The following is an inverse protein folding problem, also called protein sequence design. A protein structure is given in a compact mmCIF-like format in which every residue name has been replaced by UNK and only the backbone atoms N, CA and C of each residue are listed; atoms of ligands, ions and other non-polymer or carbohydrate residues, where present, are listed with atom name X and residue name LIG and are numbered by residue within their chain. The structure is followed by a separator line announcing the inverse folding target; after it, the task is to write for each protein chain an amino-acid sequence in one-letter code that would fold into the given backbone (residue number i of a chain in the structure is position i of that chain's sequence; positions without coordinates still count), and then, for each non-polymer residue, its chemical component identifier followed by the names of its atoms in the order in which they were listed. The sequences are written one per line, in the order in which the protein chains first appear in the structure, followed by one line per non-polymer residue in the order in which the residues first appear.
data_IF_263783727764
#
_entry.id   IF_263783727764
#
_cell.length_a   1.000
_cell.length_b   1.000
_cell.length_c   1.000
_cell.angle_alpha   90.00
_cell.angle_beta   90.00
_cell.angle_gamma   90.00
#
_symmetry.space_group_name_H-M   'P 1'
#
loop_
_entity.id
_entity.type
_entity.pdbx_description
1 polymer ?
#
# COMPACT_ATOMS: atom_id res chain seq x y z
N UNK A 1 19.19 -9.33 -7.29
CA UNK A 1 17.65 -9.21 -7.58
C UNK A 1 17.15 -8.07 -6.76
N UNK A 2 16.68 -7.09 -7.52
CA UNK A 2 15.72 -5.92 -6.73
C UNK A 2 14.60 -6.33 -5.92
N UNK A 3 13.85 -5.91 -5.21
CA UNK A 3 12.78 -6.78 -4.65
C UNK A 3 11.35 -6.22 -5.04
N UNK A 4 10.46 -6.74 -4.70
CA UNK A 4 8.99 -5.86 -5.21
C UNK A 4 8.03 -6.21 -4.02
N UNK A 5 7.49 -5.27 -3.57
CA UNK A 5 6.57 -5.20 -2.53
C UNK A 5 5.69 -3.91 -2.55
N UNK A 6 4.63 -4.09 -1.94
CA UNK A 6 3.64 -3.15 -1.48
C UNK A 6 2.98 -2.68 -0.13
N UNK A 7 2.83 -1.79 0.09
CA UNK A 7 2.05 -1.71 1.30
C UNK A 7 0.92 -0.25 0.89
N UNK A 8 -0.15 -0.31 2.05
CA UNK A 8 -0.99 0.41 1.84
C UNK A 8 -1.29 1.40 3.68
N UNK A 9 -1.79 2.96 3.74
CA UNK A 9 -1.80 3.77 4.30
C UNK A 9 -3.34 4.54 4.23
N UNK A 10 -4.36 4.07 5.39
CA UNK A 10 -4.97 5.02 5.04
C UNK A 10 -5.14 6.03 6.03
N UNK A 11 -5.71 7.26 5.54
CA UNK A 11 -6.14 8.42 6.27
C UNK A 11 -6.69 8.12 7.57
N UNK A 12 -6.66 8.01 8.71
CA UNK A 12 -7.83 7.73 9.75
C UNK A 12 -7.01 8.03 11.35
N UNK A 13 -7.70 8.71 12.34
CA UNK A 13 -7.14 8.54 13.74
C UNK A 13 -7.85 7.55 14.59
N UNK A 14 -8.56 6.40 13.94
CA UNK A 14 -9.06 4.70 14.10
C UNK A 14 -8.54 3.59 13.44
N UNK A 15 -7.66 2.95 14.90
CA UNK A 15 -7.13 1.83 14.09
C UNK A 15 -8.12 0.86 14.29
N UNK A 16 -8.73 1.11 15.00
CA UNK A 16 -10.66 0.04 14.95
C UNK A 16 -11.43 0.32 14.00
N UNK A 17 -11.34 1.56 13.28
CA UNK A 17 -12.36 1.91 12.11
C UNK A 17 -11.62 1.34 10.69
N UNK A 18 -10.09 1.26 10.84
CA UNK A 18 -9.38 0.86 9.61
C UNK A 18 -9.47 -0.59 9.77
N UNK A 19 -9.60 -1.45 10.70
CA UNK A 19 -9.71 -2.89 10.69
C UNK A 19 -11.25 -3.38 10.54
N UNK A 20 -12.20 -2.24 11.02
CA UNK A 20 -13.37 -2.58 10.34
C UNK A 20 -13.42 -2.48 9.07
N UNK A 21 -13.03 -1.47 8.41
CA UNK A 21 -13.02 -1.49 6.66
C UNK A 21 -12.14 -2.81 6.28
N UNK A 22 -11.53 -3.35 6.54
CA UNK A 22 -10.99 -4.79 5.97
C UNK A 22 -11.53 -5.63 6.23
N UNK A 23 -12.00 -6.02 7.29
CA UNK A 23 -13.61 -7.04 7.87
C UNK A 23 -14.34 -6.63 6.82
N UNK A 24 -14.93 -5.38 6.71
CA UNK A 24 -16.22 -5.00 5.31
C UNK A 24 -15.52 -5.38 3.93
N UNK A 25 -14.28 -5.20 3.82
CA UNK A 25 -13.95 -5.28 2.33
C UNK A 25 -13.71 -7.12 2.59
N UNK A 26 -12.98 -7.67 3.18
CA UNK A 26 -13.15 -9.26 3.40
C UNK A 26 -14.37 -9.92 2.83
N UNK A 27 -15.22 -9.02 3.62
CA UNK A 27 -17.54 -9.86 3.58
C UNK A 27 -17.39 -9.34 2.04
N UNK A 28 -17.02 -8.21 1.85
CA UNK A 28 -17.68 -7.74 0.40
C UNK A 28 -17.19 -8.28 -1.12
N UNK A 29 -16.17 -8.13 -0.83
CA UNK A 29 -15.16 -8.61 -2.00
C UNK A 29 -14.18 -9.50 -1.58
N UNK A 30 -14.01 -10.30 -1.29
CA UNK A 30 -12.73 -11.46 -0.61
C UNK A 30 -12.01 -11.47 -1.58
N UNK A 31 -12.49 -11.53 -3.50
CA UNK A 31 -11.26 -11.55 -4.06
C UNK A 31 -10.01 -10.93 -4.12
N UNK A 32 -10.43 -9.78 -4.18
CA UNK A 32 -9.70 -8.54 -4.08
C UNK A 32 -8.92 -8.54 -2.55
N UNK A 33 -8.43 -9.45 -1.69
CA UNK A 33 -7.85 -9.78 -0.82
C UNK A 33 -6.87 -10.86 -0.92
N UNK A 34 -7.26 -11.57 -2.52
CA UNK A 34 -6.50 -13.13 -2.38
C UNK A 34 -7.72 -14.07 -1.80
N UNK A 35 -8.40 -13.86 -1.15
CA UNK A 35 -8.90 -14.96 -0.49
C UNK A 35 -10.06 -15.64 -1.12
N UNK A 36 -9.74 -15.98 -2.34
CA UNK A 36 -10.79 -16.53 -3.46
C UNK A 36 -9.88 -17.73 -4.21
N UNK A 37 -10.39 -19.12 -4.23
CA UNK A 37 -10.04 -20.34 -4.60
C UNK A 37 -9.55 -20.36 -5.95
N UNK A 38 -9.73 -19.27 -6.76
CA UNK A 38 -9.40 -19.17 -7.87
C UNK A 38 -7.63 -18.92 -8.06
N UNK A 39 -7.50 -17.70 -7.26
CA UNK A 39 -6.14 -16.41 -7.43
C UNK A 39 -4.96 -18.02 -6.29
N UNK A 40 -5.64 -18.68 -5.47
CA UNK A 40 -4.79 -19.77 -4.71
C UNK A 40 -4.28 -20.98 -5.69
N UNK A 41 -4.78 -21.32 -6.15
CA UNK A 41 -4.19 -22.31 -7.38
C UNK A 41 -2.83 -21.41 -7.94
N UNK A 42 -2.29 -20.63 -8.45
CA UNK A 42 -1.21 -20.15 -9.25
C UNK A 42 -0.01 -19.57 -8.14
N UNK A 43 -0.29 -19.55 -6.36
CA UNK A 43 1.01 -19.60 -5.66
C UNK A 43 1.82 -20.65 -5.35
N UNK A 44 1.11 -22.08 -5.87
CA UNK A 44 1.73 -23.79 -5.69
C UNK A 44 2.49 -24.08 -6.49
N UNK A 45 3.29 -23.00 -7.62
CA UNK A 45 3.95 -23.29 -8.52
C UNK A 45 5.66 -22.76 -7.95
N UNK A 46 5.14 -21.36 -6.76
CA UNK A 46 6.71 -20.80 -6.66
C UNK A 46 7.43 -21.29 -5.21
N UNK A 47 7.01 -22.54 -4.57
CA UNK A 47 7.57 -23.53 -3.29
C UNK A 47 7.23 -22.80 -2.24
N UNK A 48 6.71 -21.90 -1.62
CA UNK A 48 6.08 -21.43 -0.81
C UNK A 48 4.98 -21.65 0.18
N UNK A 49 5.52 -23.15 0.59
CA UNK A 49 4.42 -23.14 1.79
C UNK A 49 4.75 -22.90 2.80
N UNK A 50 2.79 -21.59 2.45
CA UNK A 50 2.31 -21.13 3.61
C UNK A 50 0.53 -21.80 3.93
N UNK A 51 0.18 -23.03 4.65
CA UNK A 51 -0.73 -23.44 5.06
C UNK A 51 -2.11 -21.90 5.49
N UNK A 52 -2.38 -21.28 4.57
CA UNK A 52 -3.09 -20.10 4.48
C UNK A 52 -4.28 -20.89 5.21
N UNK A 53 -4.77 -20.55 6.79
CA UNK A 53 -5.98 -21.04 6.99
C UNK A 53 -6.83 -20.25 6.41
N UNK A 54 -7.36 -21.13 5.18
CA UNK A 54 -8.39 -20.61 4.10
C UNK A 54 -9.62 -19.62 4.75
N UNK A 55 -9.77 -19.24 5.59
CA UNK A 55 -11.02 -18.60 6.47
C UNK A 55 -9.97 -17.13 7.24
N UNK A 56 -8.66 -17.01 6.92
CA UNK A 56 -8.34 -16.05 8.09
C UNK A 56 -7.14 -15.40 6.96
N UNK A 57 -7.84 -13.81 7.08
CA UNK A 57 -7.19 -12.62 7.23
C UNK A 57 -5.95 -11.99 7.34
N UNK A 58 -4.50 -12.44 7.49
CA UNK A 58 -3.73 -11.77 8.58
C UNK A 58 -3.40 -10.39 8.07
N UNK A 59 -3.14 -9.44 9.11
CA UNK A 59 -2.75 -8.29 8.75
C UNK A 59 -1.98 -7.56 9.77
N UNK A 60 -0.47 -6.93 9.12
CA UNK A 60 0.59 -6.06 10.10
C UNK A 60 -0.25 -4.61 10.29
N UNK A 61 -0.74 -3.99 11.09
CA UNK A 61 -1.28 -3.17 11.11
C UNK A 61 -0.40 -1.89 12.26
N UNK A 62 -0.58 -0.90 11.90
CA UNK A 62 0.36 0.31 12.88
C UNK A 62 -0.04 1.78 12.24
N UNK A 63 -0.79 2.41 13.73
CA UNK A 63 -0.88 3.94 13.67
C UNK A 63 0.54 4.26 13.57
N UNK A 64 0.53 4.55 12.37
CA UNK A 64 1.95 5.10 12.07
C UNK A 64 2.08 7.13 12.88
N UNK A 65 0.44 7.39 12.55
CA UNK A 65 1.06 8.93 13.57
C UNK A 65 -0.61 9.29 13.60
N UNK A 66 -0.99 10.51 14.14
CA UNK A 66 -2.30 10.92 14.43
C UNK A 66 -3.16 10.40 13.50
N UNK A 67 -3.03 10.82 11.98
CA UNK A 67 -4.05 10.80 11.39
C UNK A 67 -3.56 9.49 10.06
N UNK A 68 -2.74 8.56 10.56
CA UNK A 68 -2.81 7.49 9.25
C UNK A 68 -2.34 6.12 10.05
N UNK A 69 -2.76 5.33 9.56
CA UNK A 69 -2.93 3.93 9.58
C UNK A 69 -2.09 3.40 8.18
N UNK A 70 -1.16 2.18 8.86
CA UNK A 70 -0.43 1.51 7.79
C UNK A 70 -0.80 0.23 7.86
N UNK A 71 -0.89 -0.70 6.87
CA UNK A 71 -1.01 -1.80 6.65
C UNK A 71 -0.37 -2.62 5.71
N UNK A 72 0.26 -3.51 6.49
CA UNK A 72 1.00 -4.33 5.17
C UNK A 72 0.48 -5.77 5.39
N UNK A 73 0.49 -6.51 4.27
CA UNK A 73 -0.08 -7.84 3.89
C UNK A 73 0.69 -9.11 2.93
N UNK A 74 0.62 -9.91 2.86
CA UNK A 74 1.27 -10.80 1.84
C UNK A 74 0.83 -10.94 0.38
N UNK A 75 -0.55 -10.61 0.19
CA UNK A 75 -1.04 -10.50 -0.88
C UNK A 75 -0.88 -9.06 -1.62
N UNK A 76 -0.07 -8.17 -0.40
CA UNK A 76 -0.26 -6.71 -1.44
C UNK A 76 1.08 -6.71 -2.22
N UNK A 77 0.80 -6.84 -3.75
CA UNK A 77 2.21 -7.09 -4.50
C UNK A 77 1.80 -5.42 -5.40
N UNK A 78 2.77 -5.05 -6.32
CA UNK A 78 2.44 -4.08 -7.57
C UNK A 78 1.09 -4.60 -8.22
N UNK A 79 0.42 -3.76 -8.81
CA UNK A 79 -0.88 -3.95 -9.08
C UNK A 79 -2.13 -4.37 -8.34
N UNK A 80 -1.96 -5.60 -7.66
CA UNK A 80 -3.20 -5.62 -6.38
C UNK A 80 -3.04 -4.59 -5.53
N UNK A 81 -2.69 -4.17 -4.92
CA UNK A 81 -2.53 -3.06 -3.54
C UNK A 81 -3.70 -1.75 -4.42
N UNK A 82 -3.52 -1.80 -5.70
CA UNK A 82 -4.34 -0.45 -6.38
C UNK A 82 -5.80 -0.79 -6.44
N UNK A 83 -5.74 -2.28 -6.68
CA UNK A 83 -7.89 -2.76 -6.46
C UNK A 83 -8.02 -2.72 -5.15
N UNK A 84 -7.02 -3.21 -4.19
CA UNK A 84 -7.44 -2.98 -2.42
C UNK A 84 -7.75 -1.47 -2.07
N UNK A 85 -7.03 -0.38 -2.86
CA UNK A 85 -6.88 0.81 -2.24
C UNK A 85 -8.19 1.24 -2.60
N UNK A 86 -8.55 0.89 -4.17
CA UNK A 86 -9.50 1.37 -4.81
C UNK A 86 -10.68 0.64 -3.69
N UNK A 87 -10.89 -0.55 -3.82
CA UNK A 87 -12.19 -1.14 -3.42
C UNK A 87 -12.60 -0.81 -1.68
N UNK A 88 -11.28 -0.06 -0.93
CA UNK A 88 -10.98 -0.01 0.56
C UNK A 88 -11.64 1.66 0.62
N UNK A 89 -11.24 2.34 -0.26
CA UNK A 89 -12.08 3.92 -0.39
C UNK A 89 -13.63 4.56 -0.93
N UNK A 90 -13.87 2.90 -1.27
CA UNK A 90 -15.52 2.67 -0.97
C UNK A 90 -16.04 2.92 0.37
N UNK A 91 -15.79 2.36 0.83
CA UNK A 91 -15.88 1.67 2.33
C UNK A 91 -15.38 2.99 3.73
N UNK A 92 -14.62 4.01 3.30
CA UNK A 92 -13.85 4.46 4.24
C UNK A 92 -14.65 6.20 3.52
N UNK A 93 -14.78 6.78 4.29
CA UNK A 93 -14.67 8.43 3.87
C UNK A 93 -13.41 9.33 3.55
N UNK A 94 -12.45 9.30 4.35
CA UNK A 94 -11.04 9.31 4.17
C UNK A 94 -10.43 8.70 2.76
N UNK A 95 -8.98 9.48 2.28
CA UNK A 95 -7.72 8.64 1.32
C UNK A 95 -7.47 7.62 1.45
N UNK A 96 -7.28 6.59 0.67
CA UNK A 96 -6.66 5.63 0.56
C UNK A 96 -5.59 5.74 -0.41
N UNK A 97 -4.12 5.46 0.46
CA UNK A 97 -2.99 5.95 -0.53
C UNK A 97 -2.06 4.48 -0.44
N UNK A 98 -2.00 4.04 -1.69
CA UNK A 98 -1.34 2.94 -1.79
C UNK A 98 0.04 3.35 -2.63
N UNK A 99 1.32 2.27 -1.87
CA UNK A 99 2.46 2.54 -2.42
C UNK A 99 3.14 0.78 -3.41
N UNK A 100 3.99 0.89 -4.15
CA UNK A 100 4.34 -0.09 -4.73
C UNK A 100 5.81 0.26 -5.14
N UNK A 101 6.53 -1.07 -4.92
CA UNK A 101 8.26 -0.87 -4.93
C UNK A 101 8.29 -2.37 -6.20
N UNK A 102 9.18 -1.96 -6.96
CA UNK A 102 10.03 -2.98 -8.25
C UNK A 102 11.37 -2.91 -8.59
N UNK A 103 11.59 -3.99 -7.86
CA UNK A 103 13.25 -4.15 -8.00
C UNK A 103 14.10 -2.87 -7.80
N UNK A 104 13.71 -2.37 -6.69
CA UNK A 104 14.13 -0.66 -5.89
C UNK A 104 14.44 0.19 -7.22
N UNK A 105 13.61 0.07 -8.47
CA UNK A 105 14.07 0.60 -9.64
C UNK A 105 12.59 1.87 -9.86
N UNK A 106 11.58 1.28 -9.29
CA UNK A 106 10.74 1.94 -9.33
C UNK A 106 9.68 2.15 -8.28
N UNK A 107 9.43 3.06 -7.41
CA UNK A 107 8.96 3.40 -6.53
C UNK A 107 7.43 4.26 -7.67
N UNK A 108 6.19 3.67 -7.15
CA UNK A 108 4.74 3.94 -7.28
C UNK A 108 3.89 4.40 -5.74
N UNK A 109 3.62 5.23 -6.23
CA UNK A 109 2.37 5.85 -4.98
C UNK A 109 1.06 6.26 -5.86
N UNK A 110 0.11 5.52 -5.37
CA UNK A 110 -1.34 6.13 -5.62
C UNK A 110 -3.00 6.38 -4.79
N UNK A 111 -3.26 7.60 -4.67
CA UNK A 111 -4.13 7.98 -4.03
C UNK A 111 -5.36 7.64 -4.64
N UNK A 112 -6.36 7.03 -3.97
CA UNK A 112 -7.82 6.23 -3.57
C UNK A 112 -8.64 7.36 -3.38
N UNK A 113 -9.85 7.61 -3.69
CA UNK A 113 -11.11 8.42 -2.70
C UNK A 113 -12.65 8.40 -3.61
N UNK A 114 -13.18 7.38 -2.81
CA UNK A 114 -14.75 7.26 -3.26
C UNK A 114 -14.77 6.49 -4.14
N UNK A 115 -13.92 5.31 -4.18
CA UNK A 115 -13.64 4.24 -5.33
C UNK A 115 -12.98 4.40 -6.48
N UNK A 116 -12.48 6.05 -6.90
CA UNK A 116 -11.91 6.41 -7.64
C UNK A 116 -9.86 6.30 -7.50
N UNK A 117 -9.46 6.51 -8.19
CA UNK A 117 -8.09 6.86 -8.28
C UNK A 117 -7.74 8.60 -8.76
N UNK A 118 -7.31 9.24 -7.95
CA UNK A 118 -7.16 10.80 -8.00
C UNK A 118 -6.19 11.18 -7.85
N UNK A 119 -5.20 10.30 -7.88
CA UNK A 119 -3.45 10.63 -8.37
C UNK A 119 -2.67 9.82 -8.24
N UNK A 120 -1.59 9.74 -9.16
CA UNK A 120 -0.77 8.43 -9.57
C UNK A 120 0.50 9.29 -10.03
N UNK A 121 1.46 9.12 -9.05
CA UNK A 121 2.60 9.33 -9.64
C UNK A 121 4.23 8.11 -9.47
N UNK A 122 4.79 8.13 -10.16
CA UNK A 122 6.02 6.82 -10.88
C UNK A 122 7.27 7.51 -10.74
N UNK A 123 7.96 7.11 -9.64
CA UNK A 123 9.47 7.65 -9.20
C UNK A 123 10.10 6.44 -9.87
N UNK A 124 11.43 6.96 -10.75
CA UNK A 124 11.65 5.89 -11.89
C UNK A 124 12.98 6.82 -12.80
N UNK A 125 13.85 6.28 -12.67
CA UNK A 125 14.86 6.94 -14.06
C UNK A 125 14.30 6.42 -15.37
N UNK A 126 14.79 7.57 -16.00
CA UNK A 126 13.82 7.76 -17.39
C UNK A 126 14.10 6.57 -17.89
N UNK A 127 15.05 6.13 -18.40
CA UNK A 127 15.63 4.72 -18.94
C UNK A 127 14.33 3.70 -18.41
N UNK A 128 14.48 3.24 -16.96
CA UNK A 128 13.32 2.25 -16.41
C UNK A 128 12.04 2.90 -16.70
N UNK A 129 11.90 4.30 -17.22
CA UNK A 129 9.83 4.23 -17.35
C UNK A 129 10.37 4.04 -19.05
N UNK A 130 11.34 3.57 -19.64
CA UNK A 130 10.83 4.03 -21.02
C UNK A 130 11.38 2.31 -21.51
N UNK A 131 11.89 1.29 -20.17
CA UNK A 131 11.64 0.13 -20.74
C UNK A 131 10.34 -0.59 -20.07
N UNK A 132 10.10 -0.42 -18.98
CA UNK A 132 8.64 -0.71 -18.80
C UNK A 132 7.74 -0.14 -18.95
N UNK A 133 7.49 0.69 -20.18
CA UNK A 133 6.27 1.19 -20.65
C UNK A 133 5.51 2.31 -19.94
N UNK A 134 6.22 2.52 -18.86
CA UNK A 134 5.37 3.14 -17.64
C UNK A 134 4.42 4.34 -18.21
N UNK A 135 3.66 4.61 -17.54
CA UNK A 135 2.73 5.85 -18.14
C UNK A 135 1.78 6.03 -16.75
N UNK A 136 1.73 7.28 -16.40
CA UNK A 136 0.71 7.69 -15.21
C UNK A 136 -0.56 7.98 -15.55
N UNK A 137 -1.50 6.93 -15.15
CA UNK A 137 -3.09 6.89 -15.40
C UNK A 137 -3.34 7.75 -15.24
N UNK A 138 -3.26 9.26 -13.68
CA UNK A 138 -3.98 10.01 -13.49
C UNK A 138 -3.11 10.70 -12.80
N UNK A 139 -2.01 11.71 -13.36
CA UNK A 139 -1.13 12.65 -12.93
C UNK A 139 -1.89 13.90 -12.39
N UNK A 140 -2.56 14.30 -10.58
CA UNK A 140 -3.17 14.76 -10.65
C UNK A 140 -2.19 15.29 -9.23
N UNK A 141 -0.95 16.27 -9.26
CA UNK A 141 -0.38 16.71 -8.20
C UNK A 141 -1.07 17.85 -6.63
N UNK A 142 -2.07 18.11 -7.39
CA UNK A 142 -2.74 18.67 -6.41
C UNK A 142 -3.48 17.72 -5.59
N UNK A 143 -4.34 16.69 -6.07
CA UNK A 143 -4.84 15.89 -5.44
C UNK A 143 -3.68 15.34 -4.41
N UNK A 144 -2.66 14.91 -5.00
CA UNK A 144 -1.73 14.55 -4.25
C UNK A 144 -1.10 14.68 -2.52
N UNK A 145 -0.68 16.45 -2.84
CA UNK A 145 -0.56 17.56 -2.29
C UNK A 145 -1.50 17.11 -1.09
N UNK A 146 -2.99 17.52 -1.32
CA UNK A 146 -3.92 18.02 -0.57
C UNK A 146 -4.23 16.13 0.41
N UNK A 147 -4.16 15.63 -0.54
CA UNK A 147 -3.96 14.02 0.36
C UNK A 147 -3.46 13.63 1.29
N UNK A 148 -2.15 13.70 1.24
CA UNK A 148 -0.95 14.21 1.98
C UNK A 148 -0.38 15.01 2.77
N UNK A 149 -1.52 15.56 2.87
CA UNK A 149 -0.92 17.34 3.51
C UNK A 149 0.38 18.13 3.28
N UNK A 150 1.06 17.84 2.01
CA UNK A 150 2.69 18.44 1.52
C UNK A 150 2.08 19.52 1.42
N UNK A 151 3.11 20.82 1.97
CA UNK A 151 3.18 22.58 1.52
C UNK A 151 3.49 22.48 -0.19
N UNK A 152 3.05 23.51 -0.98
CA UNK A 152 3.45 23.37 -2.12
C UNK A 152 4.57 23.82 -2.83
N UNK A 153 5.46 24.12 -1.84
CA UNK A 153 6.86 24.49 -1.79
C UNK A 153 7.68 22.42 -1.73
N UNK A 154 7.56 21.75 -0.90
CA UNK A 154 7.55 20.45 -0.81
C UNK A 154 6.88 19.54 -2.25
N UNK A 155 6.15 20.09 -2.56
CA UNK A 155 5.45 19.35 -3.52
C UNK A 155 6.61 19.65 -4.85
N UNK A 156 7.06 21.02 -5.17
CA UNK A 156 7.17 21.47 -5.84
C UNK A 156 9.06 20.84 -5.91
N UNK A 157 9.83 20.69 -5.06
CA UNK A 157 10.78 19.30 -5.10
C UNK A 157 10.57 18.21 -5.12
N UNK A 158 9.26 17.63 -4.47
CA UNK A 158 9.26 16.20 -4.99
C UNK A 158 9.02 15.51 -6.67
N UNK A 159 8.00 16.37 -7.30
CA UNK A 159 8.27 16.27 -8.39
C UNK A 159 9.25 16.63 -9.19
N UNK A 160 10.29 17.36 -8.72
CA UNK A 160 11.96 16.86 -9.59
C UNK A 160 12.65 15.66 -9.24
N UNK A 161 11.80 14.61 -8.02
CA UNK A 161 12.63 13.52 -7.91
C UNK A 161 12.40 12.38 -8.86
N UNK A 162 13.45 12.19 -9.62
CA UNK A 162 13.36 10.81 -10.07
C UNK A 162 13.35 9.25 -9.78
N UNK A 163 14.70 9.46 -8.47
CA UNK A 163 15.74 8.55 -7.85
C UNK A 163 14.00 7.56 -6.67
N UNK A 164 13.70 6.53 -6.99
CA UNK A 164 12.75 6.26 -5.82
C UNK A 164 13.49 6.19 -4.14
N UNK A 165 14.73 5.71 -4.27
CA UNK A 165 14.89 5.68 -2.60
C UNK A 165 14.54 7.28 -2.28
N UNK A 166 14.90 8.38 -2.99
CA UNK A 166 15.00 9.44 -2.63
C UNK A 166 13.42 10.14 -1.96
N UNK A 167 13.02 9.82 -3.41
CA UNK A 167 11.63 10.10 -2.97
C UNK A 167 10.84 9.53 -2.21
N UNK A 168 10.81 8.35 -1.05
CA UNK A 168 10.64 7.04 -0.09
C UNK A 168 11.05 8.25 0.98
N UNK A 169 12.74 8.37 0.69
CA UNK A 169 13.18 9.56 2.06
C UNK A 169 12.21 10.84 2.10
N UNK A 170 12.09 11.55 1.40
CA UNK A 170 11.18 12.43 1.14
C UNK A 170 10.12 12.82 1.58
N UNK A 171 9.21 11.89 1.45
CA UNK A 171 7.97 11.30 1.56
C UNK A 171 7.53 10.85 3.23
N UNK A 172 8.65 10.05 3.13
CA UNK A 172 8.69 9.94 4.92
C UNK A 172 8.42 11.17 5.73
N UNK A 173 9.88 11.84 5.37
CA UNK A 173 10.06 12.62 6.72
C UNK A 173 8.81 13.75 6.56
N UNK A 174 8.15 14.21 5.46
CA UNK A 174 7.10 15.05 5.20
C UNK A 174 5.57 14.38 5.79
N UNK A 175 5.33 13.14 5.83
CA UNK A 175 3.88 12.16 5.89
C UNK A 175 4.30 11.72 7.60
N UNK A 176 5.66 11.82 7.33
CA UNK A 176 5.84 10.47 8.73
C UNK A 176 5.13 8.63 8.52
N UNK A 177 5.04 8.72 7.32
CA UNK A 177 4.70 7.63 7.19
C UNK A 177 5.81 6.24 6.38
N UNK A 178 5.39 5.24 6.79
CA UNK A 178 6.71 4.48 6.29
C UNK A 178 6.43 3.66 5.35
N UNK A 179 6.82 4.44 4.79
CA UNK A 179 6.54 3.91 3.06
C UNK A 179 7.79 2.20 2.96
N UNK A 180 8.95 2.08 3.07
CA UNK A 180 9.56 1.27 3.18
C UNK A 180 9.32 0.38 4.24
N UNK A 181 8.32 0.00 3.97
CA UNK A 181 8.33 -1.48 4.99
C UNK A 181 7.34 -2.54 4.13
N UNK A 182 7.50 -3.92 4.16
CA UNK A 182 6.87 -5.20 4.06
C UNK A 182 7.32 -6.21 4.56
N UNK A 183 5.65 -6.59 4.73
CA UNK A 183 5.06 -7.79 6.22
C UNK A 183 6.40 -9.03 6.18
N UNK A 184 7.00 -9.48 5.26
CA UNK A 184 8.12 -10.01 5.72
C UNK A 184 9.13 -9.61 6.56
N UNK A 185 9.42 -9.07 6.74
CA UNK A 185 10.25 -8.00 7.50
C UNK A 185 9.71 -8.09 8.91
N UNK A 186 8.83 -7.30 9.07
CA UNK A 186 8.20 -7.42 10.45
C UNK A 186 8.84 -8.58 11.57
N UNK A 187 8.78 -9.80 11.35
CA UNK A 187 9.63 -11.03 12.04
C UNK A 187 10.84 -11.03 12.53
N UNK A 188 11.95 -10.24 11.46
CA UNK A 188 12.93 -10.14 11.70
C UNK A 188 13.92 -9.12 11.42
N UNK A 189 12.79 -7.63 11.62
CA UNK A 189 13.44 -6.37 12.26
C UNK A 189 12.29 -5.92 13.06
N UNK A 190 13.45 -5.51 14.58
CA UNK A 190 13.17 -4.88 15.21
C UNK A 190 12.32 -3.47 15.70
N UNK A 191 12.57 -2.55 14.75
CA UNK A 191 11.83 -1.53 14.39
C UNK A 191 10.07 -1.47 13.86
N UNK A 192 10.20 -2.58 13.12
CA UNK A 192 8.62 -2.86 12.55
C UNK A 192 8.16 -3.71 13.27
N UNK A 193 8.94 -4.52 13.62
CA UNK A 193 8.03 -5.95 14.94
C UNK A 193 7.15 -4.80 16.01
N UNK A 194 8.01 -3.54 16.71
CA UNK A 194 7.35 -3.06 17.77
C UNK A 194 6.48 -2.03 17.21
N UNK A 195 5.99 -1.87 16.13
CA UNK A 195 5.03 -0.92 15.74
C UNK A 195 4.02 -1.25 14.97
N UNK A 196 4.41 -2.83 14.06
CA UNK A 196 3.16 -3.03 13.54
C UNK A 196 2.63 -4.55 14.64
N UNK A 197 1.16 -4.53 15.22
CA UNK A 197 0.64 -5.13 15.92
C UNK A 197 0.13 -6.36 14.45
N UNK A 198 0.25 -7.75 14.55
CA UNK A 198 -0.53 -8.89 13.97
C UNK A 198 -1.93 -8.98 14.34
N UNK A 199 -3.05 -8.56 13.35
CA UNK A 199 -4.48 -8.84 13.44
C UNK A 199 -4.91 -9.70 12.48
N UNK A 200 -5.75 -10.70 13.09
CA UNK A 200 -6.65 -11.66 12.72
C UNK A 200 -7.38 -11.50 11.85
N UNK A 201 -8.36 -11.81 10.76
CA UNK A 201 -9.69 -11.32 11.20
C UNK A 201 -10.27 -12.85 9.92
N UNK A 202 -11.10 -13.38 11.10
CA UNK A 202 -11.67 -14.40 10.70
C UNK A 202 -12.83 -13.87 9.56
N UNK A 203 -13.27 -15.03 8.90
CA UNK A 203 -14.40 -14.73 7.78
C UNK A 203 -15.36 -15.50 8.16
N UNK A 204 -15.03 -16.49 8.87
CA UNK A 204 -16.36 -17.29 9.05
C UNK A 204 -17.20 -17.15 10.53
N UNK A 205 -18.48 -16.23 10.04
CA UNK A 205 -19.46 -16.80 11.61
C UNK A 205 -20.66 -17.19 10.92
#
# INVERSE_FOLDING_TARGET
MGRSFANLHMKSDSLERSIEAFRALATQNPDVLGLSDEEQGQADLTGTHYESDKDKLVLYISQTNKNWVSVLQDFFVWGTVKRIGESLSRLVSEPVVTVGFIHDEIFELSVFKDGEMQAERIFCEEWTRSEYGLQEERLHDDHLREALDIPQEEMDELIKITSPAQAVDKLTELTGLSLWSDWEWVPHEEGLRSRFAEHEISLAD
#
